data_IF_287567134704
#
_entry.id   IF_287567134704
#
_cell.length_a   1.000
_cell.length_b   1.000
_cell.length_c   1.000
_cell.angle_alpha   90.00
_cell.angle_beta   90.00
_cell.angle_gamma   90.00
#
_symmetry.space_group_name_H-M   'P 1'
#
loop_
_entity.id
_entity.type
_entity.pdbx_description
1 polymer ?
#
# COMPACT_ATOMS: atom_id res chain seq x y z
N UNK A 1 -4.03 -22.63 -16.90
CA UNK A 1 -3.79 -22.17 -15.63
C UNK A 1 -5.53 -22.12 -14.56
N UNK A 2 -5.60 -23.11 -14.29
CA UNK A 2 -6.99 -23.06 -13.61
C UNK A 2 -6.96 -21.84 -12.38
N UNK A 3 -7.84 -20.97 -12.59
CA UNK A 3 -8.17 -19.78 -11.67
C UNK A 3 -8.55 -20.35 -9.97
N UNK A 4 -7.80 -20.36 -8.89
CA UNK A 4 -8.37 -20.74 -7.96
C UNK A 4 -9.47 -19.80 -7.29
N UNK A 5 -10.79 -20.43 -6.83
CA UNK A 5 -11.74 -19.62 -6.20
C UNK A 5 -10.99 -18.43 -5.22
N UNK A 6 -10.17 -19.71 -3.99
CA UNK A 6 -10.26 -19.50 -2.55
C UNK A 6 -8.68 -18.21 -2.89
N UNK A 7 -8.02 -18.41 -3.83
CA UNK A 7 -7.28 -17.81 -4.28
C UNK A 7 -7.86 -16.19 -4.35
N UNK A 8 -9.21 -16.35 -5.48
CA UNK A 8 -9.36 -15.05 -5.48
C UNK A 8 -9.74 -14.15 -3.96
N UNK A 9 -10.67 -15.59 -3.65
CA UNK A 9 -10.98 -14.53 -2.25
C UNK A 9 -9.75 -13.97 -1.52
N UNK A 10 -8.65 -14.92 -1.25
CA UNK A 10 -7.31 -14.32 -0.98
C UNK A 10 -6.82 -12.99 -1.30
N UNK A 11 -6.70 -12.95 -2.82
CA UNK A 11 -6.49 -11.74 -3.63
C UNK A 11 -7.70 -10.54 -2.75
N UNK A 12 -8.62 -10.53 -2.54
CA UNK A 12 -9.73 -9.58 -2.15
C UNK A 12 -9.46 -8.94 -1.16
N UNK A 13 -9.34 -10.59 -0.23
CA UNK A 13 -8.52 -9.64 1.59
C UNK A 13 -7.32 -8.87 1.46
N UNK A 14 -6.48 -9.69 0.94
CA UNK A 14 -5.53 -8.68 0.25
C UNK A 14 -5.32 -7.01 0.08
N UNK A 15 -6.64 -7.17 -1.12
CA UNK A 15 -6.79 -5.55 -1.58
C UNK A 15 -7.78 -4.62 -0.42
N UNK A 16 -8.64 -5.13 0.57
CA UNK A 16 -8.81 -4.83 1.46
C UNK A 16 -7.77 -4.45 2.57
N UNK A 17 -7.08 -4.90 2.84
CA UNK A 17 -6.19 -4.96 3.72
C UNK A 17 -4.79 -3.59 3.11
N UNK A 18 -4.73 -3.85 1.86
CA UNK A 18 -3.57 -2.62 0.83
C UNK A 18 -4.79 -1.29 1.15
N UNK A 19 -6.13 -1.67 0.94
CA UNK A 19 -6.95 -0.37 1.17
C UNK A 19 -6.64 0.56 2.32
N UNK A 20 -6.85 -0.20 3.80
CA UNK A 20 -6.43 0.34 5.12
C UNK A 20 -5.47 1.00 5.37
N UNK A 21 -4.43 0.42 4.96
CA UNK A 21 -2.72 0.41 4.76
C UNK A 21 -2.78 1.96 4.62
N UNK A 22 -3.09 1.64 2.93
CA UNK A 22 -3.19 3.41 2.43
C UNK A 22 -4.04 4.38 3.04
N UNK A 23 -5.10 4.17 3.79
CA UNK A 23 -5.70 5.25 4.71
C UNK A 23 -4.66 5.82 5.54
N UNK A 24 -3.91 4.81 6.29
CA UNK A 24 -2.86 5.09 7.80
C UNK A 24 -1.99 5.61 6.99
N UNK A 25 -1.26 5.31 5.74
CA UNK A 25 -0.06 5.69 5.52
C UNK A 25 -0.57 7.05 4.87
N UNK A 26 -1.07 7.60 4.12
CA UNK A 26 -1.68 8.51 3.87
C UNK A 26 -2.08 9.86 5.10
N UNK A 27 -2.61 9.33 6.17
CA UNK A 27 -2.44 9.93 7.43
C UNK A 27 -1.00 10.53 8.16
N UNK A 28 -0.67 9.26 7.84
CA UNK A 28 1.23 9.25 8.51
C UNK A 28 1.78 10.37 7.62
N UNK A 29 1.61 10.46 6.23
CA UNK A 29 2.42 11.26 5.13
C UNK A 29 1.81 13.05 5.07
N UNK A 30 0.55 12.96 5.59
CA UNK A 30 0.29 14.59 5.58
C UNK A 30 0.58 14.48 7.11
N UNK A 31 0.51 13.99 8.18
CA UNK A 31 1.03 14.94 9.27
C UNK A 31 2.63 14.83 9.88
N UNK A 32 3.50 13.86 8.79
CA UNK A 32 4.82 14.26 8.30
C UNK A 32 5.43 15.38 7.69
N UNK A 33 4.24 15.76 6.84
CA UNK A 33 4.43 16.87 5.37
C UNK A 33 4.26 18.36 6.81
N UNK A 34 3.17 18.38 7.57
CA UNK A 34 2.65 19.19 8.56
C UNK A 34 4.13 19.71 9.31
N UNK A 35 4.42 18.87 10.10
CA UNK A 35 5.29 19.11 10.99
C UNK A 35 7.22 19.41 10.49
N UNK A 36 7.45 18.67 8.94
CA UNK A 36 8.09 19.42 8.45
C UNK A 36 8.22 20.67 7.71
N UNK A 37 6.80 21.42 7.72
CA UNK A 37 6.49 23.02 7.32
C UNK A 37 6.45 23.30 8.19
N UNK A 38 6.04 23.32 9.32
CA UNK A 38 6.11 23.88 11.11
C UNK A 38 7.48 24.21 11.38
N UNK A 39 8.58 23.16 11.31
CA UNK A 39 9.53 22.98 11.21
C UNK A 39 10.53 23.96 10.53
N UNK A 40 10.01 24.99 9.19
CA UNK A 40 10.56 25.71 8.22
C UNK A 40 11.81 25.42 7.44
N UNK A 41 11.66 24.17 7.38
CA UNK A 41 12.55 23.15 6.14
C UNK A 41 12.01 23.40 5.45
N UNK A 42 12.67 23.82 3.87
CA UNK A 42 12.17 23.19 2.76
C UNK A 42 12.81 22.02 2.12
N UNK A 43 11.42 21.21 2.95
CA UNK A 43 11.18 19.95 2.38
C UNK A 43 11.88 19.05 1.88
N UNK A 44 13.33 19.06 1.84
CA UNK A 44 14.31 18.27 1.99
C UNK A 44 13.86 17.22 0.45
N UNK A 45 14.64 16.20 0.47
CA UNK A 45 14.83 15.16 -0.50
C UNK A 45 13.16 14.11 -0.22
N UNK A 46 12.61 14.65 0.34
CA UNK A 46 11.48 14.28 1.08
C UNK A 46 10.07 15.01 -0.20
N UNK A 47 10.22 16.39 -0.31
CA UNK A 47 9.52 16.94 -0.55
C UNK A 47 9.87 16.73 -2.65
N UNK A 48 11.10 16.66 -3.02
CA UNK A 48 11.39 16.46 -3.98
C UNK A 48 11.08 15.03 -4.95
N UNK A 49 10.79 14.31 -3.72
CA UNK A 49 10.45 12.69 -4.17
C UNK A 49 8.75 12.23 -3.88
N UNK A 50 8.48 13.46 -2.97
CA UNK A 50 6.99 13.45 -2.68
C UNK A 50 5.93 12.59 -3.58
N UNK A 51 5.85 13.05 -4.76
CA UNK A 51 5.31 12.21 -5.61
C UNK A 51 5.36 10.54 -5.98
N UNK A 52 6.41 10.37 -6.20
CA UNK A 52 7.09 9.27 -6.22
C UNK A 52 7.21 7.99 -5.00
N UNK A 53 7.46 8.79 -4.23
CA UNK A 53 6.96 8.21 -2.65
C UNK A 53 5.72 8.02 -2.58
N UNK A 54 4.69 8.89 -2.52
CA UNK A 54 3.40 8.53 -2.30
C UNK A 54 2.90 7.41 -3.46
N UNK A 55 3.29 7.76 -4.31
CA UNK A 55 3.05 6.39 -5.53
C UNK A 55 3.49 5.26 -5.16
N UNK A 56 4.47 4.92 -4.70
CA UNK A 56 5.47 3.43 -4.26
C UNK A 56 4.28 3.06 -2.95
N UNK A 57 4.09 3.64 -2.18
CA UNK A 57 3.70 3.54 -1.07
C UNK A 57 2.29 3.30 -1.39
N UNK A 58 1.28 3.81 -2.27
CA UNK A 58 0.46 3.68 -2.73
C UNK A 58 0.03 2.22 -3.54
N UNK A 59 0.68 2.30 -4.29
CA UNK A 59 0.88 1.66 -6.01
C UNK A 59 1.24 -0.36 -4.96
N UNK A 60 2.83 -0.04 -4.37
CA UNK A 60 3.33 -1.74 -3.98
C UNK A 60 2.02 -2.30 -3.08
N UNK A 61 1.27 -1.69 -2.11
CA UNK A 61 0.24 -2.47 -1.01
C UNK A 61 -0.56 -3.13 -2.22
N UNK A 62 -1.00 -1.73 -2.98
CA UNK A 62 -2.48 -2.23 -4.25
C UNK A 62 -2.09 -2.99 -5.15
N UNK A 63 -0.92 -3.21 -5.08
CA UNK A 63 -0.34 -4.87 -6.13
C UNK A 63 0.12 -6.28 -5.40
N UNK A 64 1.16 -5.76 -4.60
CA UNK A 64 1.54 -6.49 -3.67
C UNK A 64 0.51 -7.52 -2.84
N UNK A 65 -0.31 -7.04 -2.26
CA UNK A 65 -1.29 -7.38 -1.38
C UNK A 65 -2.28 -8.43 -1.81
N UNK A 66 -2.50 -7.97 -2.79
CA UNK A 66 -3.82 -9.04 -3.97
C UNK A 66 -3.08 -10.11 -4.35
N UNK A 67 -1.33 -9.84 -5.00
CA UNK A 67 -0.65 -11.35 -5.68
C UNK A 67 -0.83 -12.06 -4.42
N UNK A 68 -0.14 -11.46 -3.12
CA UNK A 68 0.34 -12.41 -2.07
C UNK A 68 -0.73 -13.22 -1.16
N UNK A 69 -1.88 -12.46 -1.30
CA UNK A 69 -3.37 -12.87 -0.80
C UNK A 69 -3.88 -13.81 -1.85
N UNK A 70 -3.41 -14.02 -3.31
CA UNK A 70 -4.12 -15.31 -3.84
C UNK A 70 -2.65 -15.97 -3.64
N UNK A 71 -1.82 -15.95 -3.44
CA UNK A 71 -0.83 -16.97 -3.39
C UNK A 71 -1.27 -17.80 -2.22
N UNK A 72 -1.41 -17.17 -0.84
CA UNK A 72 -2.28 -17.80 0.41
C UNK A 72 -3.40 -18.27 -0.05
N UNK A 73 -3.99 -17.83 -0.62
CA UNK A 73 -5.39 -18.04 -0.48
C UNK A 73 -5.45 -19.84 -1.51
N UNK A 74 -4.99 -19.46 -2.51
CA UNK A 74 -4.61 -20.97 -3.73
C UNK A 74 -3.72 -21.53 -2.93
N UNK A 75 -2.82 -21.34 -1.95
CA UNK A 75 -2.29 -22.55 -1.17
C UNK A 75 -2.65 -23.35 0.06
N UNK A 76 -4.11 -22.79 0.22
CA UNK A 76 -4.78 -23.57 1.49
C UNK A 76 -5.91 -24.02 0.45
N UNK A 77 -6.21 -24.12 -0.82
CA UNK A 77 -6.79 -25.01 -1.41
C UNK A 77 -6.03 -26.48 -2.02
N UNK A 78 -5.12 -26.23 -2.28
CA UNK A 78 -4.16 -27.33 -2.57
C UNK A 78 -3.65 -27.27 -4.13
#
# INVERSE_FOLDING_TARGET
MSVSIVGLIGAVLGLYLAWIDQKILKGILQAAEMKNREGGGDGGIAARYRAPLTALIVVVPMVGFPIVGYWAGASLAG
#
